data_IF_165287452854
#
_entry.id   IF_165287452854
#
_cell.length_a   1.000
_cell.length_b   1.000
_cell.length_c   1.000
_cell.angle_alpha   90.00
_cell.angle_beta   90.00
_cell.angle_gamma   90.00
#
_symmetry.space_group_name_H-M   'P 1'
#
loop_
_entity.id
_entity.type
_entity.pdbx_description
1 polymer ?
#
# COMPACT_ATOMS: atom_id res chain seq x y z
N UNK A 1 -16.92 -23.07 -22.17
CA UNK A 1 -17.32 -22.55 -21.23
C UNK A 1 -16.16 -21.96 -20.54
N UNK A 2 -15.40 -20.69 -20.27
CA UNK A 2 -14.29 -20.49 -20.00
C UNK A 2 -14.39 -19.00 -19.11
N UNK A 3 -13.40 -18.76 -18.48
CA UNK A 3 -13.01 -17.32 -17.73
C UNK A 3 -14.46 -16.93 -17.05
N UNK A 4 -14.50 -16.98 -15.69
CA UNK A 4 -13.56 -16.40 -14.46
C UNK A 4 -12.77 -17.14 -13.92
N UNK A 5 -11.66 -17.65 -13.87
CA UNK A 5 -10.31 -18.53 -13.31
C UNK A 5 -10.36 -16.86 -11.87
N UNK A 6 -10.54 -17.13 -11.29
CA UNK A 6 -10.40 -16.37 -9.48
C UNK A 6 -8.91 -15.67 -9.88
N UNK A 7 -8.76 -14.52 -10.02
CA UNK A 7 -7.87 -13.29 -10.00
C UNK A 7 -7.21 -13.74 -8.50
N UNK A 8 -6.36 -14.63 -8.60
CA UNK A 8 -5.57 -15.34 -7.19
C UNK A 8 -4.31 -14.48 -7.68
N UNK A 9 -4.59 -12.93 -6.04
CA UNK A 9 -3.58 -12.28 -6.56
C UNK A 9 -1.83 -12.45 -5.96
N UNK A 10 -1.59 -13.43 -7.42
CA UNK A 10 -0.20 -14.05 -6.82
C UNK A 10 0.57 -13.01 -6.31
N UNK A 11 1.73 -13.23 -5.12
CA UNK A 11 2.78 -12.09 -5.38
C UNK A 11 3.89 -12.97 -6.44
N UNK A 12 4.54 -11.99 -6.80
CA UNK A 12 6.00 -12.15 -7.09
C UNK A 12 6.78 -12.67 -6.67
N UNK A 13 7.57 -13.21 -7.20
CA UNK A 13 8.95 -13.86 -5.93
C UNK A 13 9.43 -12.66 -5.22
N UNK A 14 9.77 -11.40 -5.98
CA UNK A 14 10.33 -10.56 -5.08
C UNK A 14 9.24 -9.66 -3.83
N UNK A 15 7.82 -9.88 -4.20
CA UNK A 15 7.44 -9.77 -3.25
C UNK A 15 6.86 -10.54 -2.13
N UNK A 16 7.14 -11.87 -2.61
CA UNK A 16 7.11 -12.82 -1.25
C UNK A 16 8.06 -12.88 -0.88
N UNK A 17 9.67 -12.37 -1.47
CA UNK A 17 10.69 -12.56 -0.56
C UNK A 17 10.54 -11.81 0.49
N UNK A 18 10.00 -10.26 -0.16
CA UNK A 18 9.76 -9.23 1.11
C UNK A 18 8.89 -9.43 2.44
N UNK A 19 7.85 -10.09 1.79
CA UNK A 19 6.67 -10.92 2.76
C UNK A 19 7.84 -11.49 3.73
N UNK A 20 8.41 -13.01 3.12
CA UNK A 20 9.15 -13.50 4.15
C UNK A 20 10.08 -12.66 4.73
N UNK A 21 11.22 -11.73 4.37
CA UNK A 21 12.18 -11.44 5.24
C UNK A 21 11.87 -10.28 6.64
N UNK A 22 10.07 -9.82 6.27
CA UNK A 22 9.46 -8.96 7.58
C UNK A 22 8.74 -10.36 8.29
N UNK A 23 8.53 -11.45 7.87
CA UNK A 23 8.13 -12.13 9.30
C UNK A 23 9.35 -12.68 9.91
N UNK A 24 10.35 -13.44 9.14
CA UNK A 24 12.13 -13.75 9.57
C UNK A 24 11.83 -12.42 10.64
N UNK A 25 11.87 -11.33 10.59
CA UNK A 25 11.95 -10.20 11.42
C UNK A 25 11.32 -10.23 13.03
N UNK A 26 10.27 -10.51 12.63
CA UNK A 26 9.23 -10.92 13.77
C UNK A 26 9.08 -12.37 14.38
N UNK A 27 9.91 -13.59 14.21
CA UNK A 27 9.98 -15.11 14.21
C UNK A 27 9.90 -14.51 16.08
N UNK A 28 10.17 -13.87 17.11
CA UNK A 28 10.52 -13.48 18.16
C UNK A 28 9.11 -13.86 18.97
N UNK A 29 7.98 -12.90 18.32
CA UNK A 29 6.85 -12.43 18.12
C UNK A 29 5.83 -13.81 18.19
N UNK A 30 4.98 -13.88 19.83
CA UNK A 30 3.94 -14.40 20.02
C UNK A 30 2.32 -13.96 19.69
N UNK A 31 1.78 -14.57 18.41
CA UNK A 31 0.59 -13.94 17.82
C UNK A 31 -0.68 -14.67 18.69
N UNK A 32 -1.33 -14.55 18.91
CA UNK A 32 -2.51 -15.15 19.55
C UNK A 32 -3.38 -15.45 17.91
N UNK A 33 -3.78 -17.25 18.41
CA UNK A 33 -4.34 -17.56 17.35
C UNK A 33 -5.47 -17.28 16.52
N UNK A 34 -6.31 -16.35 17.09
CA UNK A 34 -7.58 -15.99 17.00
C UNK A 34 -7.56 -14.64 16.28
N UNK A 35 -6.02 -14.24 16.06
CA UNK A 35 -6.12 -12.85 15.18
C UNK A 35 -5.19 -13.19 14.11
N UNK A 36 -4.07 -14.38 14.30
CA UNK A 36 -3.35 -15.12 13.79
C UNK A 36 -3.59 -14.38 11.90
N UNK A 37 -4.70 -14.93 11.45
CA UNK A 37 -4.99 -14.67 10.14
C UNK A 37 -4.91 -13.43 9.65
N UNK A 38 -5.90 -12.32 10.45
CA UNK A 38 -5.69 -10.87 10.28
C UNK A 38 -4.66 -10.07 10.69
N UNK A 39 -3.92 -10.41 11.47
CA UNK A 39 -2.56 -9.95 11.67
C UNK A 39 -1.58 -10.17 10.49
N UNK A 40 -1.51 -11.82 10.09
CA UNK A 40 -0.84 -12.14 8.63
C UNK A 40 -0.74 -11.58 7.47
N UNK A 41 -2.45 -10.95 7.54
CA UNK A 41 -2.72 -10.14 5.85
C UNK A 41 -2.34 -8.77 6.34
N UNK A 42 -2.22 -8.34 7.68
CA UNK A 42 -1.60 -6.70 7.78
C UNK A 42 -0.39 -7.30 7.76
N UNK A 43 0.23 -8.23 7.73
CA UNK A 43 1.65 -8.22 8.12
C UNK A 43 2.57 -8.16 6.39
N UNK A 44 1.57 -9.20 5.89
CA UNK A 44 1.81 -8.72 4.57
C UNK A 44 1.54 -7.45 3.51
N UNK A 45 0.54 -7.04 3.60
CA UNK A 45 0.42 -5.56 3.45
C UNK A 45 1.62 -4.67 4.00
N UNK A 46 2.27 -4.74 4.82
CA UNK A 46 3.10 -3.90 5.34
C UNK A 46 4.24 -3.93 4.75
N UNK A 47 4.76 -5.55 4.82
CA UNK A 47 5.52 -5.81 3.92
C UNK A 47 5.77 -5.03 2.36
N UNK A 48 4.60 -5.60 1.74
CA UNK A 48 4.49 -4.67 0.53
C UNK A 48 4.80 -3.61 0.29
N UNK A 49 4.12 -2.52 1.28
CA UNK A 49 4.11 -1.06 1.31
C UNK A 49 5.75 -1.11 1.66
N UNK A 50 6.38 -1.40 2.64
CA UNK A 50 8.03 -1.47 2.40
C UNK A 50 8.73 -1.80 1.31
N UNK A 51 8.73 -2.85 0.92
CA UNK A 51 8.84 -2.91 -0.56
C UNK A 51 8.34 -1.84 -2.14
N UNK A 52 7.35 -1.34 -1.57
CA UNK A 52 6.90 -0.32 -2.43
C UNK A 52 7.80 0.54 -2.14
N UNK A 53 7.96 0.88 -0.80
CA UNK A 53 8.64 2.14 -0.87
C UNK A 53 10.51 2.54 -1.34
N UNK A 54 10.66 0.86 -1.07
CA UNK A 54 12.04 0.27 -1.73
C UNK A 54 12.08 0.74 -3.44
N UNK A 55 11.09 0.47 -3.89
CA UNK A 55 11.10 0.63 -5.40
C UNK A 55 11.00 2.05 -5.89
N UNK A 56 10.37 3.24 -4.67
CA UNK A 56 10.26 4.18 -5.40
C UNK A 56 11.64 4.52 -4.89
N UNK A 57 12.73 4.75 -4.11
CA UNK A 57 13.77 5.17 -3.88
C UNK A 57 14.80 4.47 -4.38
N UNK A 58 14.61 3.66 -5.27
CA UNK A 58 15.11 2.81 -6.49
C UNK A 58 15.15 3.59 -7.65
N UNK A 59 13.53 4.25 -7.85
CA UNK A 59 12.93 4.86 -9.00
C UNK A 59 13.87 6.25 -8.77
N UNK A 60 13.99 7.10 -7.76
CA UNK A 60 15.04 8.28 -7.62
C UNK A 60 16.51 7.98 -7.98
N UNK A 61 17.18 6.65 -7.72
CA UNK A 61 18.34 6.78 -7.86
C UNK A 61 18.35 6.76 -9.38
N UNK A 62 17.57 5.18 -9.82
CA UNK A 62 18.08 4.96 -11.32
C UNK A 62 16.93 5.37 -12.31
N UNK A 63 17.56 6.96 -12.86
CA UNK A 63 16.33 7.49 -13.43
C UNK A 63 15.90 6.94 -15.05
N UNK A 64 16.91 6.40 -15.11
CA UNK A 64 16.69 4.78 -16.61
C UNK A 64 15.70 4.26 -16.48
N UNK A 65 15.32 3.22 -15.35
CA UNK A 65 14.07 2.22 -15.12
C UNK A 65 13.04 3.25 -14.08
N UNK A 66 12.99 4.31 -13.71
CA UNK A 66 11.97 5.15 -13.10
C UNK A 66 10.67 4.46 -13.28
N UNK A 67 10.38 4.45 -14.92
CA UNK A 67 9.11 3.79 -14.63
C UNK A 67 8.42 2.40 -14.22
N UNK A 68 9.42 1.89 -14.26
CA UNK A 68 9.52 0.06 -14.64
C UNK A 68 9.28 0.22 -12.23
N UNK A 69 9.90 0.79 -11.96
CA UNK A 69 10.12 0.78 -10.36
C UNK A 69 8.75 1.76 -9.50
N UNK A 70 8.55 2.88 -10.24
CA UNK A 70 7.33 3.20 -9.83
C UNK A 70 6.40 2.28 -10.44
N UNK A 71 6.30 1.63 -11.62
CA UNK A 71 5.01 0.37 -11.64
C UNK A 71 4.62 -0.71 -10.54
N UNK A 72 6.25 -0.69 -10.13
CA UNK A 72 6.38 -2.15 -9.68
C UNK A 72 6.00 -1.90 -8.33
N UNK A 73 5.89 -0.53 -7.42
CA UNK A 73 5.48 0.41 -6.18
C UNK A 73 3.75 0.66 -6.73
N UNK A 74 3.35 0.98 -7.38
CA UNK A 74 1.69 0.73 -7.94
C UNK A 74 1.23 -0.17 -7.40
N UNK A 75 1.49 -1.42 -8.22
CA UNK A 75 1.26 -3.40 -7.74
C UNK A 75 1.41 -3.69 -6.71
N UNK A 76 2.65 -3.12 -5.82
CA UNK A 76 2.66 -3.25 -4.75
C UNK A 76 1.71 -3.07 -3.67
N UNK A 77 1.57 -1.55 -3.45
CA UNK A 77 0.40 -1.01 -2.87
C UNK A 77 -1.13 -1.14 -2.75
N UNK A 78 -1.55 -1.85 -4.75
CA UNK A 78 -2.93 -2.55 -5.06
C UNK A 78 -2.44 -3.46 -4.02
N UNK A 79 -1.69 -4.38 -4.24
CA UNK A 79 -2.16 -5.59 -3.04
C UNK A 79 -2.31 -5.18 -1.82
N UNK A 80 -1.52 -4.94 -1.67
CA UNK A 80 -1.43 -4.62 -0.06
C UNK A 80 -2.24 -3.99 0.76
N UNK A 81 -3.13 -3.45 -0.25
CA UNK A 81 -5.18 -2.77 0.27
C UNK A 81 -5.56 -4.15 -0.24
N UNK A 82 -5.22 -5.28 -1.09
CA UNK A 82 -6.25 -6.69 -1.23
C UNK A 82 -6.42 -7.27 -0.52
N UNK A 83 -5.33 -7.06 0.95
CA UNK A 83 -4.83 -7.84 2.18
C UNK A 83 -5.48 -7.10 3.29
N UNK A 84 -5.28 -5.85 3.41
CA UNK A 84 -5.67 -5.11 4.66
C UNK A 84 -6.47 -3.70 4.18
N UNK A 85 -7.28 -3.83 4.24
CA UNK A 85 -7.79 -2.42 3.41
C UNK A 85 -7.64 -1.31 4.18
N UNK A 86 -6.26 -0.76 4.48
CA UNK A 86 -6.12 0.36 5.07
C UNK A 86 -6.35 2.00 4.33
N UNK A 87 -7.04 2.62 4.21
CA UNK A 87 -7.34 4.30 3.54
C UNK A 87 -5.64 4.80 3.58
N UNK A 88 -4.49 4.49 4.25
CA UNK A 88 -3.09 5.29 4.18
C UNK A 88 -2.33 4.69 2.25
N UNK A 89 -2.95 3.35 2.26
CA UNK A 89 -2.48 2.73 1.05
C UNK A 89 -3.15 3.28 -0.40
N UNK A 90 -4.27 3.69 -0.05
CA UNK A 90 -4.90 4.51 -1.27
C UNK A 90 -4.32 5.85 -1.44
N UNK A 91 -3.92 6.65 -0.33
CA UNK A 91 -3.31 7.97 -0.65
C UNK A 91 -1.42 7.52 -1.14
N UNK A 92 -0.79 6.45 -0.69
CA UNK A 92 0.41 6.19 -1.15
C UNK A 92 -0.03 5.35 -2.77
N UNK A 93 -0.77 4.68 -2.85
CA UNK A 93 -1.20 4.68 -4.30
C UNK A 93 -1.36 6.25 -5.24
N UNK A 94 -2.23 7.19 -4.90
CA UNK A 94 -1.91 8.27 -5.66
C UNK A 94 -0.71 9.23 -5.44
N UNK A 95 0.10 9.09 -4.66
CA UNK A 95 1.20 9.80 -4.94
C UNK A 95 2.00 8.62 -5.40
N UNK A 96 2.24 7.75 -6.00
CA UNK A 96 2.83 7.14 -6.51
C UNK A 96 2.18 6.56 -8.88
N UNK A 97 0.96 6.91 -8.68
CA UNK A 97 0.34 7.73 -9.69
C UNK A 97 1.17 8.72 -10.67
N UNK A 98 0.94 9.98 -9.11
CA UNK A 98 1.51 10.87 -9.72
C UNK A 98 2.70 10.98 -10.06
N UNK A 99 3.48 10.49 -9.42
CA UNK A 99 5.13 10.72 -10.14
C UNK A 99 5.16 9.79 -11.82
N UNK A 100 4.10 8.79 -11.23
CA UNK A 100 4.34 8.32 -12.83
C UNK A 100 3.20 9.67 -14.32
N UNK A 101 3.32 10.83 -13.87
CA UNK A 101 2.79 12.28 -14.57
C UNK A 101 1.42 11.75 -15.13
N UNK A 102 0.46 10.73 -14.36
CA UNK A 102 -1.02 10.47 -14.60
C UNK A 102 -2.08 11.61 -13.63
N UNK A 103 -1.69 12.90 -13.39
CA UNK A 103 -2.55 13.66 -12.58
C UNK A 103 -3.92 13.83 -12.99
N UNK A 104 -4.46 13.26 -13.76
CA UNK A 104 -6.02 13.33 -13.17
C UNK A 104 -6.68 11.93 -12.97
N UNK A 105 -5.74 10.88 -12.68
CA UNK A 105 -5.64 9.29 -12.08
C UNK A 105 -5.38 9.75 -10.76
N UNK A 106 -4.23 10.76 -10.65
CA UNK A 106 -3.56 10.58 -9.05
C UNK A 106 -4.91 11.61 -8.22
N UNK A 107 -5.51 12.42 -9.08
CA UNK A 107 -6.43 13.17 -8.34
C UNK A 107 -7.45 12.90 -7.98
N UNK A 108 -8.09 11.67 -8.96
CA UNK A 108 -9.22 10.85 -8.32
C UNK A 108 -8.73 9.97 -7.52
N UNK A 109 -7.29 9.37 -7.27
CA UNK A 109 -7.26 8.39 -5.85
C UNK A 109 -7.09 9.52 -5.07
N UNK A 110 -6.54 10.67 -5.02
CA UNK A 110 -6.63 11.34 -3.65
C UNK A 110 -8.10 11.36 -3.48
N UNK A 111 -9.11 11.72 -4.44
CA UNK A 111 -10.54 11.64 -3.63
C UNK A 111 -10.88 10.26 -2.93
N UNK A 112 -10.43 9.22 -3.86
CA UNK A 112 -10.94 8.03 -3.05
C UNK A 112 -10.19 8.12 -1.73
N UNK A 113 -9.10 7.78 -1.51
CA UNK A 113 -8.21 8.47 -0.49
C UNK A 113 -9.19 9.22 0.63
N UNK A 114 -9.39 10.57 0.63
CA UNK A 114 -10.34 11.47 1.41
C UNK A 114 -11.50 10.75 1.77
N UNK A 115 -12.53 10.16 0.93
CA UNK A 115 -13.96 9.68 0.79
C UNK A 115 -13.49 7.92 2.19
N UNK A 116 -12.21 7.34 1.77
CA UNK A 116 -12.19 6.00 2.74
C UNK A 116 -12.07 6.27 4.08
N UNK A 117 -10.80 7.49 4.23
CA UNK A 117 -10.34 7.96 5.23
C UNK A 117 -11.47 8.70 6.44
N UNK A 118 -12.81 9.35 5.10
CA UNK A 118 -13.75 9.68 6.61
C UNK A 118 -14.67 8.65 6.83
N UNK A 119 -14.79 7.66 6.29
CA UNK A 119 -15.52 6.39 6.71
C UNK A 119 -14.93 5.57 7.54
N UNK A 120 -13.60 5.42 8.14
CA UNK A 120 -12.42 4.65 8.24
C UNK A 120 -12.63 4.69 9.87
N UNK A 121 -13.02 3.56 10.30
CA UNK A 121 -13.19 3.21 11.58
C UNK A 121 -12.14 2.47 11.91
N UNK A 122 -10.52 2.73 12.86
CA UNK A 122 -9.78 1.72 12.90
C UNK A 122 -10.33 0.06 14.20
N UNK A 123 -9.98 -0.64 13.34
CA UNK A 123 -9.83 -2.22 14.95
C UNK A 123 -8.51 -2.19 15.37
N UNK A 124 -8.41 -2.92 16.29
CA UNK A 124 -6.90 -3.03 17.12
C UNK A 124 -5.70 -3.18 16.28
N UNK A 125 -5.91 -4.19 15.26
CA UNK A 125 -5.07 -4.26 13.77
C UNK A 125 -4.31 -3.14 13.25
N UNK A 126 -5.36 -2.51 12.99
CA UNK A 126 -5.26 -1.29 12.11
C UNK A 126 -5.34 -0.16 12.61
N UNK A 127 -5.19 0.11 14.11
CA UNK A 127 -4.81 0.60 15.38
C UNK A 127 -3.34 1.07 15.43
N UNK A 128 -3.33 -0.28 15.52
CA UNK A 128 -1.38 -1.04 15.72
C UNK A 128 -0.86 -0.24 14.27
N UNK A 129 -1.19 -0.54 13.58
CA UNK A 129 -0.37 -0.45 12.34
C UNK A 129 -0.51 0.91 11.30
N UNK A 130 -0.86 1.79 12.21
CA UNK A 130 -1.33 3.60 11.81
C UNK A 130 -0.48 4.17 13.18
N UNK A 131 0.02 3.42 13.79
CA UNK A 131 0.94 4.35 15.44
C UNK A 131 1.64 5.65 14.33
N UNK A 132 2.68 5.27 13.59
CA UNK A 132 3.20 5.89 12.76
C UNK A 132 2.84 6.64 11.75
N UNK A 133 1.34 6.56 11.15
CA UNK A 133 0.58 7.27 10.29
C UNK A 133 0.19 8.47 10.83
N UNK A 134 0.92 9.90 10.16
CA UNK A 134 0.14 11.34 10.41
C UNK A 134 -1.05 11.04 9.18
N UNK A 135 -2.20 10.71 9.68
CA UNK A 135 -3.54 10.86 9.19
C UNK A 135 -3.86 12.37 8.44
N UNK A 136 -3.31 13.24 9.29
CA UNK A 136 -3.53 14.79 9.35
C UNK A 136 -2.75 15.03 8.20
N UNK A 137 -1.50 14.75 8.29
CA UNK A 137 -0.81 15.11 7.15
C UNK A 137 -1.43 14.86 5.64
N UNK A 138 -1.42 13.62 5.57
CA UNK A 138 -2.12 12.95 4.16
C UNK A 138 -3.36 13.48 3.59
N UNK A 139 -3.90 13.93 4.37
CA UNK A 139 -5.49 14.44 4.35
C UNK A 139 -4.94 15.88 3.72
N UNK A 140 -4.29 17.17 4.69
CA UNK A 140 -3.96 18.09 3.80
C UNK A 140 -3.59 18.07 3.00
N UNK A 141 -2.42 17.02 2.72
CA UNK A 141 -1.63 16.83 1.16
C UNK A 141 -2.86 16.45 0.25
N UNK A 142 -3.60 15.27 0.36
CA UNK A 142 -4.44 15.09 -0.47
C UNK A 142 -5.89 16.41 -1.13
N UNK A 143 -6.11 16.60 -0.11
CA UNK A 143 -6.65 17.89 -0.32
C UNK A 143 -6.07 18.81 -1.39
N UNK A 144 -4.80 19.45 -0.96
CA UNK A 144 -4.17 20.16 -1.84
C UNK A 144 -4.26 19.29 -3.39
N UNK A 145 -3.61 18.40 -3.47
CA UNK A 145 -3.58 18.30 -4.77
C UNK A 145 -4.82 18.01 -5.64
N UNK A 146 -5.94 18.08 -4.92
CA UNK A 146 -7.28 18.00 -5.67
C UNK A 146 -7.25 19.39 -6.17
N UNK A 147 -7.18 20.30 -5.50
CA UNK A 147 -7.17 21.70 -5.53
C UNK A 147 -6.39 22.49 -6.55
N UNK A 148 -5.33 21.90 -6.34
CA UNK A 148 -3.87 22.29 -7.68
C UNK A 148 -4.21 21.93 -8.78
N UNK A 149 -4.20 23.31 -9.89
CA UNK A 149 -4.91 22.98 -11.18
C UNK A 149 -3.98 22.66 -12.26
#
# INVERSE_FOLDING_TARGET
MNKIDQLSFKLTEEEQAAVNSYYDSLKDHRFDPKIAGQLSNALAAKALLEYAKTQISMADSDKNNRNQYTEKAVLAVGKAYTFHALPIYIFALATYIEMRSSIASAKKTYQNFLDAQSKFMPDEISSFFLRDFNSTAAIEIAKSKIASN
#
